data_IF_869484150265
#
_entry.id   IF_869484150265
#
_cell.length_a   1.000
_cell.length_b   1.000
_cell.length_c   1.000
_cell.angle_alpha   90.00
_cell.angle_beta   90.00
_cell.angle_gamma   90.00
#
_symmetry.space_group_name_H-M   'P 1'
#
loop_
_entity.id
_entity.type
_entity.pdbx_description
1 polymer ?
#
# COMPACT_ATOMS: atom_id res chain seq x y z
N UNK A 1 -6.01 23.77 21.82
CA UNK A 1 -7.18 24.93 21.59
C UNK A 1 -7.93 26.05 22.77
N UNK A 2 -8.39 26.88 22.69
CA UNK A 2 -8.88 27.57 23.52
C UNK A 2 -10.13 27.09 23.84
N UNK A 3 -10.19 26.39 25.45
CA UNK A 3 -11.63 25.73 25.73
C UNK A 3 -12.82 26.49 25.45
N UNK A 4 -13.74 26.08 24.77
CA UNK A 4 -15.05 26.76 24.43
C UNK A 4 -15.85 26.94 25.40
N UNK A 5 -16.20 26.40 26.50
CA UNK A 5 -17.48 26.44 27.60
C UNK A 5 -15.85 26.92 29.03
N UNK A 6 -16.15 28.65 29.17
CA UNK A 6 -15.56 29.16 30.37
C UNK A 6 -16.08 29.55 31.53
N UNK A 7 -15.57 29.60 32.44
CA UNK A 7 -16.07 29.63 33.98
C UNK A 7 -17.27 30.79 33.71
N UNK A 8 -17.43 31.84 33.48
CA UNK A 8 -17.98 32.93 33.43
C UNK A 8 -19.21 32.61 32.71
N UNK A 9 -19.17 31.61 31.48
CA UNK A 9 -20.67 31.48 30.96
C UNK A 9 -21.47 30.55 31.80
N UNK A 10 -20.49 29.39 32.86
CA UNK A 10 -21.27 28.63 33.13
C UNK A 10 -22.18 29.47 34.38
N UNK A 11 -21.22 30.08 35.42
CA UNK A 11 -21.79 31.33 36.22
C UNK A 11 -23.42 31.90 35.97
N UNK A 12 -22.94 32.23 35.32
CA UNK A 12 -23.99 33.02 34.30
C UNK A 12 -25.41 32.16 33.70
N UNK A 13 -25.12 30.89 33.46
CA UNK A 13 -25.82 29.68 33.40
C UNK A 13 -26.14 28.97 35.01
N UNK A 14 -25.66 28.99 35.94
CA UNK A 14 -25.88 28.53 37.40
C UNK A 14 -27.22 29.66 37.87
N UNK A 15 -27.07 31.24 37.34
CA UNK A 15 -27.78 31.94 37.95
C UNK A 15 -29.23 31.89 37.44
N UNK A 16 -29.45 31.85 36.43
CA UNK A 16 -30.50 31.61 35.08
C UNK A 16 -31.12 30.39 35.58
N UNK A 17 -29.82 29.59 36.21
CA UNK A 17 -31.00 28.08 36.81
C UNK A 17 -31.41 28.27 38.02
N UNK A 18 -31.11 29.08 38.78
CA UNK A 18 -31.60 29.77 39.98
C UNK A 18 -30.91 28.50 41.04
N UNK A 19 -29.53 27.91 40.52
CA UNK A 19 -28.16 27.57 41.30
C UNK A 19 -28.93 25.72 41.06
N UNK A 20 -30.15 25.14 40.59
CA UNK A 20 -30.33 24.27 40.47
C UNK A 20 -29.01 22.99 39.45
N UNK A 21 -28.85 22.42 40.42
CA UNK A 21 -26.94 21.23 39.46
C UNK A 21 -27.40 21.11 38.00
N UNK A 22 -25.65 21.28 37.65
CA UNK A 22 -25.27 20.83 36.23
C UNK A 22 -23.89 20.14 36.24
N UNK A 23 -24.61 18.91 35.75
CA UNK A 23 -23.81 17.70 35.13
C UNK A 23 -23.48 18.17 33.80
N UNK A 24 -21.81 17.80 33.76
CA UNK A 24 -20.58 18.25 32.51
C UNK A 24 -20.25 17.18 32.37
N UNK A 25 -20.02 17.04 31.00
CA UNK A 25 -19.12 15.38 30.38
C UNK A 25 -18.10 16.12 29.27
N UNK A 26 -16.95 16.12 29.82
CA UNK A 26 -15.76 16.94 28.88
C UNK A 26 -15.65 15.45 28.03
N UNK A 27 -15.96 15.40 26.48
CA UNK A 27 -15.36 13.92 26.11
C UNK A 27 -14.16 14.59 24.81
N UNK A 28 -13.93 15.56 24.77
CA UNK A 28 -13.00 16.32 23.64
C UNK A 28 -11.57 16.23 23.71
N UNK A 29 -10.45 16.10 23.27
CA UNK A 29 -9.51 15.98 23.29
C UNK A 29 -8.59 16.57 21.88
N UNK A 30 -8.31 18.16 22.79
CA UNK A 30 -7.84 19.00 23.79
C UNK A 30 -9.28 18.99 24.59
N UNK A 31 -9.37 19.21 25.76
CA UNK A 31 -10.30 19.79 26.37
C UNK A 31 -11.21 20.89 26.10
N UNK A 32 -12.39 21.05 26.04
CA UNK A 32 -13.39 22.07 25.82
C UNK A 32 -13.85 23.05 26.17
N UNK A 33 -13.43 21.97 27.97
CA UNK A 33 -13.98 23.19 29.44
C UNK A 33 -13.46 23.04 29.86
N UNK A 34 -13.12 24.51 30.46
CA UNK A 34 -12.03 25.11 31.60
C UNK A 34 -12.29 24.28 32.69
N UNK A 35 -11.31 23.83 33.19
CA UNK A 35 -11.35 23.10 34.67
C UNK A 35 -11.39 23.85 35.75
N UNK A 36 -11.65 25.04 35.74
CA UNK A 36 -11.64 26.05 36.96
C UNK A 36 -13.09 26.29 36.91
N UNK A 37 -13.86 25.28 36.44
CA UNK A 37 -15.62 25.60 36.33
C UNK A 37 -15.64 24.17 37.29
N UNK A 38 -14.86 23.26 38.05
CA UNK A 38 -14.97 22.96 38.89
C UNK A 38 -15.00 23.39 40.40
N UNK A 39 -14.64 24.77 40.52
CA UNK A 39 -14.53 25.46 41.78
C UNK A 39 -16.17 25.60 41.96
N UNK A 40 -17.23 26.20 40.60
CA UNK A 40 -18.35 26.04 41.79
C UNK A 40 -19.06 25.25 42.13
N UNK A 41 -19.80 25.51 43.30
CA UNK A 41 -20.40 24.41 44.06
C UNK A 41 -21.62 23.53 43.64
N UNK A 42 -22.43 24.04 42.27
CA UNK A 42 -23.67 23.48 41.45
C UNK A 42 -22.99 22.71 40.37
N UNK A 43 -21.88 22.20 40.15
CA UNK A 43 -21.63 21.95 38.71
C UNK A 43 -20.69 20.61 39.39
N UNK A 44 -20.96 19.63 38.37
CA UNK A 44 -19.80 18.13 38.44
C UNK A 44 -19.61 18.24 36.74
N UNK A 45 -18.26 18.09 36.43
CA UNK A 45 -17.45 17.91 35.23
C UNK A 45 -16.66 16.66 35.51
N UNK A 46 -17.21 15.66 34.44
CA UNK A 46 -16.49 14.52 33.86
C UNK A 46 -15.85 14.71 33.03
N UNK A 47 -14.61 14.29 33.10
CA UNK A 47 -14.15 14.45 31.82
C UNK A 47 -13.76 13.06 31.11
N UNK A 48 -13.21 12.97 30.13
CA UNK A 48 -13.28 11.14 29.55
C UNK A 48 -12.10 10.35 30.11
N UNK A 49 -10.86 11.15 31.12
CA UNK A 49 -10.05 10.69 31.94
C UNK A 49 -11.38 9.78 33.31
N UNK A 50 -11.86 10.56 34.08
CA UNK A 50 -12.80 9.90 34.93
C UNK A 50 -13.73 9.08 34.36
N UNK A 51 -14.32 9.15 33.13
CA UNK A 51 -14.89 7.87 32.99
C UNK A 51 -14.57 6.56 32.56
N UNK A 52 -13.15 6.89 32.34
CA UNK A 52 -12.03 5.26 32.23
C UNK A 52 -12.00 4.87 32.81
N UNK A 53 -11.74 5.37 34.24
CA UNK A 53 -12.01 4.71 35.56
C UNK A 53 -13.15 3.91 35.99
N UNK A 54 -14.39 4.35 35.62
CA UNK A 54 -15.95 3.72 36.09
C UNK A 54 -15.66 2.57 34.72
N UNK A 55 -15.37 2.67 34.26
CA UNK A 55 -15.41 1.32 32.59
C UNK A 55 -14.26 0.59 32.51
N UNK A 56 -13.16 0.43 33.38
CA UNK A 56 -12.00 -0.67 33.76
C UNK A 56 -12.85 -1.79 34.26
N UNK A 57 -13.88 -1.83 35.05
CA UNK A 57 -14.58 -2.72 35.98
C UNK A 57 -15.32 -3.92 34.36
N UNK A 58 -15.13 -3.53 33.25
CA UNK A 58 -15.47 -4.12 32.15
C UNK A 58 -14.52 -4.38 31.28
N UNK A 59 -13.06 -4.63 31.94
CA UNK A 59 -12.08 -4.76 31.28
C UNK A 59 -12.09 -5.94 29.92
N UNK A 60 -12.49 -7.50 30.94
CA UNK A 60 -12.66 -8.56 30.33
C UNK A 60 -13.73 -8.68 29.09
N UNK A 61 -14.67 -8.15 29.20
CA UNK A 61 -15.41 -8.34 27.80
C UNK A 61 -14.90 -7.56 26.35
N UNK A 62 -14.27 -6.58 27.11
CA UNK A 62 -12.53 -5.48 25.60
C UNK A 62 -12.02 -6.45 25.29
N UNK A 63 -11.26 -7.12 26.17
CA UNK A 63 -10.17 -8.04 25.77
C UNK A 63 -10.37 -9.37 24.88
N UNK A 64 -11.74 -9.41 25.21
CA UNK A 64 -12.25 -10.59 24.65
C UNK A 64 -12.55 -9.94 22.71
N UNK A 65 -13.40 -9.35 23.00
CA UNK A 65 -13.79 -8.36 21.93
C UNK A 65 -12.52 -7.13 21.03
N UNK A 66 -11.52 -7.97 21.34
CA UNK A 66 -10.13 -6.76 20.92
C UNK A 66 -9.81 -8.04 20.54
N UNK A 67 -9.15 -9.16 21.10
CA UNK A 67 -8.88 -10.13 20.23
C UNK A 67 -9.42 -11.22 18.92
N UNK A 68 -10.63 -10.90 19.03
CA UNK A 68 -11.67 -11.06 17.96
C UNK A 68 -11.17 -10.56 16.92
N UNK A 69 -10.91 -9.00 16.93
CA UNK A 69 -11.07 -7.86 15.91
C UNK A 69 -9.66 -7.96 15.61
N UNK A 70 -8.63 -8.29 16.69
CA UNK A 70 -7.45 -8.34 16.13
C UNK A 70 -7.34 -10.10 15.17
N UNK A 71 -7.55 -10.96 15.48
CA UNK A 71 -7.70 -11.80 14.33
C UNK A 71 -8.33 -11.26 13.00
N UNK A 72 -9.51 -10.58 12.66
CA UNK A 72 -10.17 -9.81 11.75
C UNK A 72 -9.06 -9.15 11.17
N UNK A 73 -8.52 -8.49 11.28
CA UNK A 73 -7.39 -7.54 11.02
C UNK A 73 -6.20 -8.06 10.40
N UNK A 74 -6.17 -9.24 11.18
CA UNK A 74 -4.93 -10.03 10.48
C UNK A 74 -5.01 -10.84 9.52
N UNK A 75 -6.28 -11.41 9.47
CA UNK A 75 -6.88 -11.80 7.79
C UNK A 75 -6.91 -11.16 6.53
N UNK A 76 -7.27 -9.89 7.23
CA UNK A 76 -7.94 -9.18 6.65
C UNK A 76 -5.97 -8.71 5.69
N UNK A 77 -5.40 -8.39 6.38
CA UNK A 77 -4.32 -8.05 6.21
C UNK A 77 -3.06 -8.99 5.33
N UNK A 78 -3.30 -10.15 6.00
CA UNK A 78 -2.55 -11.29 5.26
C UNK A 78 -3.53 -11.85 3.71
N UNK A 79 -5.17 -11.34 3.12
CA UNK A 79 -5.40 -11.42 2.08
C UNK A 79 -5.08 -10.49 1.14
N UNK A 80 -5.16 -9.29 1.95
CA UNK A 80 -4.46 -7.39 1.17
C UNK A 80 -3.26 -8.33 0.38
N UNK A 81 -1.92 -9.05 1.07
CA UNK A 81 -0.68 -8.56 0.91
C UNK A 81 -0.63 -9.95 -0.31
N UNK A 82 -1.77 -11.05 -0.21
CA UNK A 82 -1.94 -11.89 -1.63
C UNK A 82 -2.26 -11.74 -2.81
N UNK A 83 -3.74 -10.95 -2.22
CA UNK A 83 -3.82 -9.66 -3.72
C UNK A 83 -2.50 -8.54 -4.42
N UNK A 84 -1.97 -8.13 -3.36
CA UNK A 84 -0.95 -7.02 -3.65
C UNK A 84 -0.11 -7.96 -4.89
N UNK A 85 0.39 -9.44 -4.14
CA UNK A 85 1.23 -9.80 -4.80
C UNK A 85 0.40 -10.43 -6.50
N UNK A 86 -0.79 -10.52 -6.26
CA UNK A 86 -1.43 -10.79 -7.41
C UNK A 86 -1.57 -9.50 -8.46
N UNK A 87 -1.66 -8.25 -8.06
CA UNK A 87 -1.48 -6.76 -9.09
C UNK A 87 -0.46 -6.92 -9.55
N UNK A 88 0.66 -6.82 -8.78
CA UNK A 88 1.86 -6.65 -9.36
C UNK A 88 2.60 -7.94 -10.00
N UNK A 89 2.07 -9.10 -10.07
CA UNK A 89 2.20 -10.01 -11.03
C UNK A 89 1.86 -9.70 -12.92
N UNK A 90 0.42 -9.55 -12.49
CA UNK A 90 -0.12 -9.26 -13.92
C UNK A 90 0.64 -7.93 -14.53
N UNK A 91 0.41 -6.60 -13.40
CA UNK A 91 1.40 -5.50 -14.32
C UNK A 91 2.89 -6.02 -14.84
N UNK A 92 3.83 -7.00 -14.27
CA UNK A 92 4.81 -7.46 -14.92
C UNK A 92 4.84 -8.46 -16.15
N UNK A 93 3.62 -8.90 -16.73
CA UNK A 93 3.70 -9.43 -17.98
C UNK A 93 3.48 -8.80 -18.69
N UNK A 94 2.74 -7.59 -18.42
CA UNK A 94 1.73 -6.91 -19.10
C UNK A 94 3.02 -5.60 -19.99
N UNK A 95 3.97 -5.39 -18.49
CA UNK A 95 5.15 -4.56 -18.91
C UNK A 95 6.69 -5.17 -19.57
N UNK A 96 6.65 -6.61 -19.79
CA UNK A 96 7.49 -6.79 -20.48
C UNK A 96 7.27 -6.99 -21.77
N UNK A 97 5.56 -7.65 -21.69
CA UNK A 97 5.08 -7.42 -23.51
C UNK A 97 5.15 -6.08 -24.17
N UNK A 98 4.78 -4.81 -23.62
CA UNK A 98 4.81 -3.65 -23.81
C UNK A 98 6.72 -3.35 -24.26
N UNK A 99 7.44 -3.70 -23.72
CA UNK A 99 8.57 -3.33 -23.72
C UNK A 99 9.40 -4.39 -25.01
N UNK A 100 9.02 -5.29 -25.27
CA UNK A 100 8.90 -6.37 -26.41
C UNK A 100 8.79 -5.34 -27.40
N UNK A 101 7.30 -5.16 -27.66
CA UNK A 101 6.37 -4.58 -28.60
C UNK A 101 7.03 -2.96 -29.14
N UNK A 102 7.35 -2.03 -28.13
CA UNK A 102 8.25 -1.41 -28.49
C UNK A 102 9.57 -1.42 -29.06
N UNK A 103 10.34 -2.48 -28.78
CA UNK A 103 11.66 -2.87 -29.07
C UNK A 103 11.40 -2.74 -30.71
N UNK A 104 10.26 -4.01 -30.90
CA UNK A 104 10.24 -4.55 -32.49
C UNK A 104 9.53 -3.29 -33.43
N UNK A 105 8.85 -2.46 -32.74
CA UNK A 105 8.28 -1.60 -33.62
C UNK A 105 9.36 -0.48 -33.82
N UNK A 106 10.59 -0.49 -32.98
CA UNK A 106 11.67 0.90 -33.38
C UNK A 106 12.46 0.09 -34.71
N UNK A 107 12.71 -1.31 -34.42
CA UNK A 107 13.88 -1.99 -34.95
C UNK A 107 12.93 -2.04 -36.98
N UNK A 108 11.62 -2.02 -36.42
CA UNK A 108 10.74 -2.22 -37.84
C UNK A 108 10.53 -0.83 -38.50
N UNK A 109 10.56 -0.35 -37.58
CA UNK A 109 10.67 0.79 -38.42
C UNK A 109 11.73 1.94 -39.05
N UNK A 110 13.01 1.36 -38.61
CA UNK A 110 14.55 1.47 -39.32
C UNK A 110 14.55 0.76 -40.31
N UNK A 111 13.91 -0.76 -40.26
CA UNK A 111 14.49 -1.48 -41.09
C UNK A 111 12.91 -0.65 -42.81
N UNK A 112 12.11 -0.34 -42.60
CA UNK A 112 11.02 0.37 -43.39
C UNK A 112 11.64 1.37 -43.98
N UNK A 113 12.31 2.78 -43.47
CA UNK A 113 12.86 3.48 -43.76
C UNK A 113 14.10 3.44 -44.45
N UNK A 114 14.97 2.13 -44.14
CA UNK A 114 16.29 1.63 -45.47
C UNK A 114 15.45 1.50 -46.60
N UNK A 115 14.11 0.34 -46.65
CA UNK A 115 13.53 -0.46 -47.49
C UNK A 115 13.51 0.81 -48.51
N UNK A 116 12.84 1.58 -48.40
CA UNK A 116 12.07 2.99 -49.04
C UNK A 116 13.46 3.91 -49.20
N UNK A 117 14.20 3.88 -48.86
CA UNK A 117 15.69 4.41 -49.47
C UNK A 117 16.41 3.37 -50.13
N UNK A 118 15.82 2.56 -51.03
CA UNK A 118 15.97 1.81 -52.45
C UNK A 118 17.13 0.79 -51.87
N UNK A 119 17.38 0.34 -50.25
CA UNK A 119 18.65 -0.91 -50.05
C UNK A 119 18.03 -1.92 -50.44
N UNK A 120 18.93 -2.84 -50.47
CA UNK A 120 18.37 -4.64 -50.92
C UNK A 120 17.09 -5.25 -49.56
N UNK A 121 16.80 -5.57 -50.39
CA UNK A 121 15.34 -6.08 -49.41
C UNK A 121 15.77 -6.98 -48.38
N UNK A 122 15.98 -8.13 -48.84
CA UNK A 122 16.67 -9.34 -48.00
C UNK A 122 17.58 -8.89 -47.30
N UNK A 123 18.98 -7.75 -47.26
CA UNK A 123 19.79 -7.29 -46.22
C UNK A 123 19.04 -6.77 -45.31
N UNK A 124 17.69 -5.53 -45.67
CA UNK A 124 17.10 -5.20 -44.98
C UNK A 124 16.12 -6.23 -43.92
N UNK A 125 16.00 -7.46 -44.42
CA UNK A 125 15.38 -7.91 -43.29
C UNK A 125 15.82 -8.70 -42.60
N UNK A 126 16.98 -9.56 -42.92
CA UNK A 126 18.27 -10.33 -42.43
C UNK A 126 19.05 -8.98 -41.39
N UNK A 127 19.00 -8.23 -41.30
CA UNK A 127 19.45 -7.19 -40.68
C UNK A 127 18.72 -7.03 -40.01
N UNK A 128 17.39 -6.90 -39.70
CA UNK A 128 16.01 -6.73 -38.56
C UNK A 128 15.97 -7.62 -37.63
N UNK A 129 16.14 -9.13 -38.20
CA UNK A 129 15.89 -9.87 -37.92
C UNK A 129 17.34 -10.46 -36.95
N UNK A 130 18.03 -10.32 -37.01
CA UNK A 130 19.58 -10.26 -36.27
C UNK A 130 19.66 -9.36 -35.08
N UNK A 131 19.06 -7.89 -35.45
CA UNK A 131 19.17 -6.88 -34.57
C UNK A 131 17.98 -7.08 -33.54
N UNK A 132 16.64 -7.53 -34.07
CA UNK A 132 15.36 -7.82 -32.84
C UNK A 132 16.27 -8.62 -31.98
N UNK A 133 16.97 -10.29 -32.60
CA UNK A 133 16.95 -11.09 -32.23
C UNK A 133 17.53 -10.91 -30.99
N UNK A 134 19.30 -9.74 -31.13
CA UNK A 134 20.39 -9.64 -30.37
C UNK A 134 19.56 -8.96 -29.18
N UNK A 135 18.76 -7.61 -29.88
CA UNK A 135 17.96 -6.50 -28.08
C UNK A 135 17.30 -7.65 -27.54
N UNK A 136 16.61 -8.75 -27.84
CA UNK A 136 15.69 -9.24 -27.19
C UNK A 136 16.28 -10.21 -26.05
N UNK A 137 17.36 -10.82 -26.65
CA UNK A 137 18.34 -12.18 -26.02
C UNK A 137 19.25 -11.34 -24.81
N UNK A 138 19.59 -9.94 -25.26
CA UNK A 138 20.53 -9.65 -24.29
C UNK A 138 20.30 -8.96 -22.89
N UNK A 139 19.29 -8.75 -22.64
CA UNK A 139 18.70 -8.75 -21.29
C UNK A 139 18.28 -10.15 -20.57
N UNK A 140 17.66 -10.95 -21.19
CA UNK A 140 17.54 -12.33 -20.78
C UNK A 140 19.51 -13.15 -20.36
N UNK A 141 19.88 -12.85 -21.56
CA UNK A 141 21.39 -13.40 -21.30
C UNK A 141 22.57 -12.82 -19.92
N UNK A 142 22.38 -11.72 -19.64
CA UNK A 142 22.70 -10.91 -18.59
C UNK A 142 22.13 -11.26 -17.43
N UNK A 143 20.56 -11.49 -17.27
CA UNK A 143 20.17 -11.59 -16.22
C UNK A 143 20.60 -13.22 -15.70
N UNK A 144 20.87 -14.47 -16.69
CA UNK A 144 20.86 -15.75 -16.31
C UNK A 144 22.28 -15.78 -15.89
N UNK A 145 23.46 -14.75 -16.65
CA UNK A 145 25.09 -14.95 -16.22
C UNK A 145 25.01 -14.63 -14.89
N UNK A 146 24.22 -13.34 -14.42
CA UNK A 146 24.41 -13.09 -13.05
C UNK A 146 24.09 -14.17 -12.09
N UNK A 147 22.68 -14.91 -12.52
CA UNK A 147 22.23 -15.96 -11.08
C UNK A 147 23.15 -17.07 -11.34
N UNK A 148 24.04 -17.56 -12.17
CA UNK A 148 24.89 -18.62 -12.54
C UNK A 148 26.29 -18.22 -11.82
N UNK A 149 26.53 -16.47 -11.34
CA UNK A 149 27.54 -16.46 -10.81
C UNK A 149 27.62 -16.15 -9.22
N UNK A 150 25.97 -15.91 -8.90
CA UNK A 150 25.56 -15.61 -7.55
C UNK A 150 25.83 -17.42 -7.25
N UNK A 151 25.17 -18.16 -7.75
CA UNK A 151 25.21 -19.48 -7.35
C UNK A 151 23.71 -20.14 -6.59
N UNK A 152 22.62 -19.32 -7.24
CA UNK A 152 21.72 -19.89 -6.89
C UNK A 152 20.81 -20.62 -7.66
N UNK A 153 20.63 -22.05 -7.10
CA UNK A 153 20.32 -23.39 -7.81
C UNK A 153 18.91 -22.71 -8.16
N UNK A 154 17.98 -22.86 -7.14
CA UNK A 154 16.69 -22.67 -7.28
C UNK A 154 16.45 -21.72 -8.40
N UNK A 155 16.76 -20.18 -8.24
CA UNK A 155 16.89 -18.93 -9.04
C UNK A 155 16.93 -19.04 -10.66
N UNK A 156 17.88 -20.05 -11.13
CA UNK A 156 18.45 -20.80 -12.01
C UNK A 156 17.21 -21.81 -13.03
N UNK A 157 16.74 -22.85 -11.74
CA UNK A 157 15.56 -23.54 -12.13
C UNK A 157 14.35 -22.44 -12.52
N UNK A 158 14.38 -22.06 -11.90
CA UNK A 158 12.90 -20.99 -12.34
C UNK A 158 13.41 -20.13 -13.70
N UNK A 159 14.16 -19.22 -13.99
CA UNK A 159 14.95 -19.01 -14.91
C UNK A 159 14.53 -19.80 -16.45
N UNK A 160 15.18 -21.12 -16.02
CA UNK A 160 15.05 -22.54 -16.92
C UNK A 160 13.91 -22.20 -17.50
N UNK A 161 12.76 -22.34 -16.60
CA UNK A 161 11.69 -22.01 -16.54
C UNK A 161 10.40 -21.02 -17.50
N UNK A 162 10.69 -20.13 -17.20
CA UNK A 162 10.61 -18.66 -17.45
C UNK A 162 11.18 -18.64 -19.13
N UNK A 163 12.23 -18.95 -19.48
CA UNK A 163 12.81 -18.82 -20.71
C UNK A 163 12.51 -20.31 -21.46
N UNK A 164 11.69 -21.20 -21.06
CA UNK A 164 10.99 -22.28 -21.98
C UNK A 164 12.45 -23.42 -22.52
N UNK A 165 13.61 -23.19 -21.29
CA UNK A 165 14.56 -23.95 -21.72
C UNK A 165 14.60 -25.57 -20.91
N UNK A 166 13.07 -25.87 -20.06
CA UNK A 166 13.12 -26.90 -20.00
C UNK A 166 12.80 -27.71 -20.42
N UNK A 167 12.69 -27.84 -22.07
CA UNK A 167 13.05 -29.56 -22.99
C UNK A 167 14.13 -29.84 -23.33
N UNK A 168 14.62 -30.46 -22.86
CA UNK A 168 15.66 -30.97 -24.21
C UNK A 168 15.17 -30.91 -25.58
N UNK A 169 15.62 -30.01 -26.25
CA UNK A 169 15.65 -29.69 -27.90
C UNK A 169 17.06 -30.08 -28.22
N UNK A 170 17.59 -30.99 -27.80
CA UNK A 170 18.88 -31.54 -28.35
C UNK A 170 18.52 -31.53 -30.33
N UNK A 171 19.40 -30.59 -30.94
CA UNK A 171 19.17 -30.81 -32.16
C UNK A 171 19.24 -31.62 -33.04
#
# INVERSE_FOLDING_TARGET
SLPIIGKGMVEQALRLRKHAPMFLVDLAVPRDIEPEITTLRDVYLYSLDDLQNIVSENMDLRRSAAGAAEAIVRDAAITYEQGEKSRAGQDLVVRYRKQLEDLKDAELAKAIARAKQGDDIDLVLKTLATQLTQKLAHTPSVGLKSLIIDGDAAAIEQAKTLLGLNQDDTP
#
